data_IF_061659537681
#
_entry.id   IF_061659537681
#
_cell.length_a   1.000
_cell.length_b   1.000
_cell.length_c   1.000
_cell.angle_alpha   90.00
_cell.angle_beta   90.00
_cell.angle_gamma   90.00
#
_symmetry.space_group_name_H-M   'P 1'
#
loop_
_entity.id
_entity.type
_entity.pdbx_description
1 polymer ?
#
# COMPACT_ATOMS: atom_id res chain seq x y z
N UNK A 1 13.68 27.14 15.21
CA UNK A 1 12.24 28.48 14.76
C UNK A 1 13.93 29.85 14.02
N UNK A 2 13.57 29.18 12.29
CA UNK A 2 14.46 29.94 11.60
C UNK A 2 13.86 31.48 11.07
N UNK A 3 14.57 32.60 11.39
CA UNK A 3 14.73 33.70 10.67
C UNK A 3 15.54 34.36 10.10
N UNK A 4 14.69 35.16 8.95
CA UNK A 4 15.85 35.71 7.87
C UNK A 4 14.82 37.66 8.20
N UNK A 5 15.66 38.70 7.64
CA UNK A 5 15.59 40.08 8.20
C UNK A 5 14.13 40.47 9.32
N UNK A 6 14.13 39.33 10.64
CA UNK A 6 12.94 39.49 11.43
C UNK A 6 11.38 38.79 10.98
N UNK A 7 11.37 38.07 10.22
CA UNK A 7 10.48 37.39 9.62
C UNK A 7 11.01 35.97 9.75
N UNK A 8 9.73 35.20 9.93
CA UNK A 8 10.01 33.53 10.45
C UNK A 8 9.91 33.06 8.67
N UNK A 9 10.67 32.48 8.63
CA UNK A 9 11.07 31.36 7.11
C UNK A 9 11.09 30.11 7.20
N UNK A 10 11.11 28.88 6.05
CA UNK A 10 11.42 27.80 6.43
C UNK A 10 12.80 27.85 5.30
N UNK A 11 13.43 26.97 5.43
CA UNK A 11 14.75 26.39 4.90
C UNK A 11 14.30 25.12 4.24
N UNK A 12 14.76 24.34 3.28
CA UNK A 12 14.32 23.00 2.79
C UNK A 12 14.01 21.75 4.06
N UNK A 13 15.05 22.28 4.79
CA UNK A 13 14.84 21.49 5.86
C UNK A 13 13.86 21.45 7.10
N UNK A 14 14.00 22.67 7.16
CA UNK A 14 12.50 22.96 8.15
C UNK A 14 11.24 22.43 7.28
N UNK A 15 10.64 22.38 5.89
CA UNK A 15 9.99 22.07 5.44
C UNK A 15 10.17 20.35 5.64
N UNK A 16 11.14 20.13 5.62
CA UNK A 16 11.42 18.81 5.44
C UNK A 16 11.05 17.97 6.99
N UNK A 17 11.10 18.97 7.91
CA UNK A 17 10.64 18.35 9.29
C UNK A 17 9.37 19.01 10.10
N UNK A 18 8.62 20.38 9.38
CA UNK A 18 7.74 20.65 10.14
C UNK A 18 6.82 19.83 9.02
N UNK A 19 6.66 19.61 7.42
CA UNK A 19 5.98 18.96 7.14
C UNK A 19 5.77 17.30 6.52
N UNK A 20 6.95 16.63 6.90
CA UNK A 20 7.33 15.25 6.54
C UNK A 20 7.50 15.27 5.18
N UNK A 21 7.92 16.43 4.09
CA UNK A 21 7.89 16.28 2.97
C UNK A 21 9.55 16.09 2.75
N UNK A 22 9.33 15.03 1.49
CA UNK A 22 10.99 14.77 0.64
C UNK A 22 11.26 15.72 0.23
N UNK A 23 13.05 15.69 -0.12
CA UNK A 23 13.38 16.65 -0.50
C UNK A 23 13.51 16.71 -2.25
N UNK A 24 13.56 15.69 -2.99
CA UNK A 24 12.87 15.45 -4.39
C UNK A 24 11.63 15.82 -4.77
N UNK A 25 10.44 16.26 -3.66
CA UNK A 25 9.26 16.50 -3.85
C UNK A 25 9.13 18.16 -4.15
N UNK A 26 9.99 18.70 -2.69
CA UNK A 26 10.35 20.17 -2.75
C UNK A 26 11.10 20.53 -4.12
N UNK A 27 11.95 20.30 -4.53
CA UNK A 27 13.00 20.36 -5.21
C UNK A 27 12.14 20.64 -6.87
N UNK A 28 11.67 19.30 -7.33
CA UNK A 28 10.52 19.06 -7.98
C UNK A 28 9.22 20.32 -8.15
N UNK A 29 8.43 20.60 -6.72
CA UNK A 29 7.98 21.73 -6.57
C UNK A 29 8.34 23.43 -7.27
N UNK A 30 9.62 23.07 -6.63
CA UNK A 30 10.16 24.90 -6.98
C UNK A 30 10.66 24.71 -8.22
N UNK A 31 10.90 23.61 -8.81
CA UNK A 31 11.28 23.55 -10.38
C UNK A 31 10.00 23.63 -11.31
N UNK A 32 9.06 23.49 -10.89
CA UNK A 32 7.88 23.87 -11.70
C UNK A 32 7.37 24.81 -10.89
N UNK A 33 7.48 25.61 -10.60
CA UNK A 33 7.33 26.98 -9.67
C UNK A 33 6.38 27.81 -10.99
N UNK A 34 6.64 28.03 -11.92
CA UNK A 34 6.19 29.13 -12.78
C UNK A 34 4.22 28.18 -13.12
N UNK A 35 4.48 26.98 -12.90
CA UNK A 35 3.26 26.35 -13.58
C UNK A 35 2.48 25.73 -12.50
N UNK A 36 2.73 25.81 -10.95
CA UNK A 36 2.10 25.82 -9.76
C UNK A 36 2.02 26.58 -8.67
N UNK A 37 2.56 27.20 -8.90
CA UNK A 37 2.49 29.19 -8.18
C UNK A 37 2.97 28.90 -6.61
N UNK A 38 4.10 28.25 -7.07
CA UNK A 38 5.05 28.22 -5.71
C UNK A 38 6.00 29.09 -5.66
N UNK A 39 5.99 29.78 -4.15
CA UNK A 39 6.37 30.76 -3.87
C UNK A 39 7.89 31.08 -4.13
N UNK A 40 8.28 32.22 -4.62
CA UNK A 40 9.60 32.64 -4.63
C UNK A 40 10.34 32.45 -3.31
N UNK A 41 11.98 32.52 -3.51
CA UNK A 41 12.41 32.32 -2.05
C UNK A 41 12.38 33.82 -1.50
N UNK A 42 12.33 34.08 -0.21
CA UNK A 42 12.35 35.59 0.64
C UNK A 42 14.05 35.64 0.46
N UNK A 43 15.06 34.69 0.50
CA UNK A 43 16.30 35.05 0.32
C UNK A 43 16.71 33.93 0.75
N UNK A 44 18.35 33.96 1.19
CA UNK A 44 19.02 32.82 1.65
C UNK A 44 19.43 33.19 2.98
N UNK A 45 19.49 31.86 3.95
CA UNK A 45 19.84 31.81 5.02
C UNK A 45 21.12 30.67 5.21
N UNK A 46 22.12 31.32 5.67
CA UNK A 46 23.36 30.54 5.39
C UNK A 46 23.48 30.50 3.66
N UNK A 47 23.69 28.99 3.55
CA UNK A 47 23.88 28.96 1.51
C UNK A 47 22.54 27.90 1.53
N UNK A 48 21.41 28.05 2.23
CA UNK A 48 19.67 27.42 1.64
C UNK A 48 19.18 28.47 1.69
N UNK A 49 18.57 28.31 0.40
CA UNK A 49 17.03 29.22 -0.06
C UNK A 49 16.27 29.15 1.04
N UNK A 50 15.21 30.07 1.57
CA UNK A 50 14.47 30.30 2.50
C UNK A 50 13.46 30.95 2.03
N UNK A 51 11.90 30.46 2.34
CA UNK A 51 10.87 30.84 1.99
C UNK A 51 10.55 31.45 3.24
N UNK A 52 9.47 32.58 3.06
CA UNK A 52 8.71 33.20 4.01
C UNK A 52 7.58 32.57 4.45
N UNK A 53 7.75 32.20 5.49
CA UNK A 53 7.07 31.20 5.69
C UNK A 53 5.50 31.30 6.27
N UNK A 54 4.32 32.38 6.28
CA UNK A 54 3.09 32.74 6.09
C UNK A 54 2.83 31.97 4.49
N UNK A 55 3.81 33.10 3.57
CA UNK A 55 3.25 33.05 1.84
C UNK A 55 3.38 31.25 1.83
N UNK A 56 4.91 30.51 2.19
CA UNK A 56 4.90 29.00 1.79
C UNK A 56 3.70 28.45 2.40
N UNK A 57 3.22 28.75 3.57
CA UNK A 57 1.61 28.34 4.56
C UNK A 57 0.54 28.37 3.50
N UNK A 58 -0.02 29.84 3.15
CA UNK A 58 -0.73 30.12 2.63
C UNK A 58 -0.59 29.22 1.24
N UNK A 59 0.34 29.22 0.84
CA UNK A 59 0.39 28.21 -1.08
C UNK A 59 0.17 26.90 -0.63
N UNK A 60 0.80 26.41 0.31
CA UNK A 60 0.54 24.89 0.57
C UNK A 60 -0.89 24.68 0.33
N UNK A 61 -1.59 25.04 1.77
CA UNK A 61 -2.96 25.22 2.14
C UNK A 61 -3.88 24.97 0.59
N UNK A 62 -3.37 26.09 -0.05
CA UNK A 62 -4.38 26.71 -1.30
C UNK A 62 -3.92 25.48 -2.57
N UNK A 63 -2.54 24.65 -2.42
CA UNK A 63 -2.17 23.77 -3.18
C UNK A 63 -2.94 22.52 -3.10
N UNK A 64 -3.79 22.50 -1.67
CA UNK A 64 -4.68 21.31 -1.38
C UNK A 64 -6.19 21.27 -1.18
N UNK A 65 -6.09 23.07 -1.63
CA UNK A 65 -7.80 23.44 -1.75
C UNK A 65 -8.36 22.77 -3.15
N UNK A 66 -7.78 22.09 -4.43
CA UNK A 66 -8.33 21.31 -4.94
C UNK A 66 -8.55 19.72 -4.14
N UNK A 67 -8.01 19.33 -3.39
CA UNK A 67 -8.35 18.15 -2.51
C UNK A 67 -9.38 18.00 -1.64
N UNK A 68 -10.70 17.58 -1.71
CA UNK A 68 -11.42 18.11 -0.76
C UNK A 68 -11.16 17.08 0.75
N UNK A 69 -11.37 17.60 2.05
CA UNK A 69 -11.16 17.66 3.20
C UNK A 69 -11.74 15.96 3.64
N UNK A 70 -10.80 15.05 4.36
CA UNK A 70 -11.21 14.01 4.34
C UNK A 70 -10.63 12.52 3.17
N UNK A 71 -10.19 13.22 2.06
CA UNK A 71 -9.14 12.37 0.88
C UNK A 71 -7.85 12.43 1.15
N UNK A 72 -7.44 11.02 1.20
CA UNK A 72 -5.94 10.44 1.63
C UNK A 72 -5.12 9.80 0.03
N UNK A 73 -4.10 10.24 -0.14
CA UNK A 73 -3.09 9.36 -1.15
C UNK A 73 -2.75 8.31 -0.05
N UNK A 74 -2.52 7.21 -1.20
CA UNK A 74 -1.26 5.73 -0.79
C UNK A 74 -0.09 6.27 0.52
N UNK A 75 0.19 7.38 0.15
CA UNK A 75 1.37 7.20 1.32
C UNK A 75 0.88 8.24 2.30
N UNK A 76 -0.08 8.53 2.75
CA UNK A 76 -0.64 9.30 3.43
C UNK A 76 -1.32 7.88 4.73
N UNK A 77 -2.11 6.95 3.72
CA UNK A 77 -2.38 5.90 4.26
C UNK A 77 -1.30 4.60 4.84
N UNK A 78 -0.34 5.04 4.29
CA UNK A 78 1.28 4.25 4.64
C UNK A 78 1.58 5.33 6.02
N UNK A 79 1.52 6.73 6.22
CA UNK A 79 2.03 7.25 7.19
C UNK A 79 0.88 7.19 8.43
N UNK A 80 -0.72 7.45 8.14
CA UNK A 80 -1.45 7.14 9.28
C UNK A 80 -1.39 5.79 9.70
N UNK A 81 -1.61 4.73 8.98
CA UNK A 81 -2.50 3.85 9.27
C UNK A 81 -1.09 2.40 9.67
N UNK A 82 0.05 3.02 9.14
CA UNK A 82 1.26 2.09 9.36
C UNK A 82 1.11 1.23 8.24
N UNK A 83 0.31 0.77 7.61
CA UNK A 83 0.55 0.02 6.02
C UNK A 83 1.79 -0.01 5.15
N UNK A 84 2.37 -1.30 5.06
CA UNK A 84 3.11 -0.73 3.88
C UNK A 84 2.66 -0.42 2.42
N UNK A 85 3.84 0.43 1.44
CA UNK A 85 3.12 0.50 0.33
C UNK A 85 2.99 -0.71 -0.52
N UNK A 86 3.83 -2.16 -0.38
CA UNK A 86 3.79 -3.33 -1.15
C UNK A 86 2.34 -3.67 -0.57
N UNK A 87 1.79 -3.86 0.54
CA UNK A 87 0.26 -3.71 0.92
C UNK A 87 -0.56 -3.12 0.19
N UNK A 88 -0.35 -2.16 0.32
CA UNK A 88 -1.43 -1.18 -0.83
C UNK A 88 -1.42 -1.25 -2.10
N UNK A 89 -0.24 -1.34 -2.74
CA UNK A 89 -0.04 -1.69 -3.95
C UNK A 89 -1.36 -3.11 -4.26
N UNK A 90 -0.75 -4.21 -3.82
CA UNK A 90 -1.38 -5.54 -4.21
C UNK A 90 -3.10 -5.48 -3.83
N UNK A 91 -3.30 -4.81 -2.98
CA UNK A 91 -4.62 -4.06 -2.45
C UNK A 91 -5.13 -3.78 -3.65
N UNK A 92 -4.56 -2.53 -4.49
CA UNK A 92 -5.30 -2.04 -6.03
C UNK A 92 -5.30 -2.88 -6.61
N UNK A 93 -4.17 -4.13 -6.97
CA UNK A 93 -4.00 -4.36 -8.20
C UNK A 93 -4.68 -5.34 -8.29
N UNK A 94 -5.75 -5.88 -6.89
CA UNK A 94 -6.37 -7.01 -6.81
C UNK A 94 -7.79 -6.10 -6.71
N UNK A 95 -8.02 -5.27 -7.08
CA UNK A 95 -9.56 -4.47 -6.67
C UNK A 95 -10.71 -4.92 -7.34
N UNK A 96 -10.69 -5.24 -8.40
CA UNK A 96 -11.57 -6.30 -9.34
C UNK A 96 -12.19 -7.55 -8.29
N UNK A 97 -11.59 -8.17 -7.02
CA UNK A 97 -11.63 -8.77 -6.91
C UNK A 97 -11.98 -9.02 -5.14
N UNK A 98 -11.36 -8.03 -4.57
CA UNK A 98 -11.40 -7.57 -3.10
C UNK A 98 -12.25 -6.18 -3.10
N UNK A 99 -12.97 -5.61 -3.91
CA UNK A 99 -13.72 -4.55 -3.43
C UNK A 99 -13.53 -3.48 -2.98
N UNK A 100 -12.00 -3.03 -3.36
CA UNK A 100 -11.60 -1.81 -2.94
C UNK A 100 -12.16 -0.51 -3.71
N UNK A 101 -12.61 0.39 -2.82
CA UNK A 101 -12.97 1.49 -3.12
C UNK A 101 -12.41 2.37 -4.11
N UNK A 102 -12.71 2.66 -5.06
CA UNK A 102 -12.82 3.75 -6.07
C UNK A 102 -12.31 5.42 -5.61
N UNK A 103 -10.84 5.87 -6.24
CA UNK A 103 -10.38 7.12 -5.95
C UNK A 103 -11.62 7.85 -6.21
N UNK A 104 -11.67 8.68 -4.81
CA UNK A 104 -13.02 9.93 -5.28
C UNK A 104 -12.57 10.95 -5.09
N UNK A 105 -10.94 11.25 -6.00
CA UNK A 105 -10.57 12.24 -6.52
C UNK A 105 -9.09 12.05 -7.61
N UNK A 106 -8.73 12.75 -8.25
CA UNK A 106 -7.57 12.47 -9.15
C UNK A 106 -7.28 14.09 -9.34
N UNK A 107 -5.77 14.28 -9.03
CA UNK A 107 -4.96 15.32 -9.26
C UNK A 107 -3.97 14.67 -10.29
N UNK A 108 -3.38 15.04 -11.84
CA UNK A 108 -2.64 14.51 -12.47
C UNK A 108 -2.73 12.98 -12.08
N UNK A 109 -1.47 12.36 -11.51
CA UNK A 109 -1.49 11.03 -11.62
C UNK A 109 -1.48 11.17 -10.04
N UNK A 110 -1.78 11.35 -9.19
CA UNK A 110 -2.12 11.21 -8.38
C UNK A 110 -3.96 10.75 -7.45
N UNK A 111 -3.85 9.67 -6.84
CA UNK A 111 -5.77 9.03 -6.80
C UNK A 111 -5.02 9.40 -5.54
N UNK A 112 -6.73 10.13 -4.81
CA UNK A 112 -7.39 10.16 -3.50
C UNK A 112 -8.80 9.54 -2.96
N UNK A 113 -8.28 8.55 -2.05
CA UNK A 113 -9.89 7.93 -1.56
C UNK A 113 -9.80 9.02 -0.57
N UNK A 114 -11.39 8.51 -0.23
CA UNK A 114 -12.15 8.68 0.96
C UNK A 114 -11.82 8.31 2.33
N UNK A 115 -11.23 8.31 3.31
CA UNK A 115 -10.11 8.27 4.30
C UNK A 115 -11.17 7.19 4.89
N UNK A 116 -12.38 7.76 5.36
CA UNK A 116 -13.11 6.66 6.20
C UNK A 116 -14.12 5.99 5.39
N UNK A 117 -14.37 5.89 4.34
CA UNK A 117 -14.26 5.10 3.37
C UNK A 117 -13.63 3.65 3.05
N UNK A 118 -12.48 4.36 3.30
CA UNK A 118 -11.19 3.10 2.59
C UNK A 118 -10.82 2.53 3.96
N UNK A 119 -11.24 3.04 5.51
CA UNK A 119 -10.75 2.35 6.81
C UNK A 119 -11.96 1.39 6.60
N UNK A 120 -13.39 1.79 6.78
CA UNK A 120 -14.58 0.62 6.89
C UNK A 120 -14.12 -0.24 5.65
N UNK A 121 -14.00 -0.30 4.73
CA UNK A 121 -13.87 -0.97 3.44
C UNK A 121 -12.46 -2.37 4.10
N UNK A 122 -11.06 -1.48 4.91
CA UNK A 122 -10.11 -2.53 5.01
C UNK A 122 -10.25 -2.99 6.42
N UNK A 123 -10.99 -2.34 7.22
CA UNK A 123 -11.75 -3.04 8.71
C UNK A 123 -12.43 -4.42 8.20
N UNK A 124 -13.83 -3.70 7.31
CA UNK A 124 -14.17 -5.35 6.76
C UNK A 124 -13.47 -6.61 6.10
N UNK A 125 -12.40 -5.80 5.23
CA UNK A 125 -11.82 -6.82 4.36
C UNK A 125 -10.64 -7.32 5.40
N UNK A 126 -9.73 -6.77 6.50
CA UNK A 126 -9.25 -8.16 7.41
C UNK A 126 -10.21 -8.46 8.59
N UNK A 127 -11.28 -8.13 8.52
CA UNK A 127 -12.38 -9.11 9.88
C UNK A 127 -13.44 -9.88 8.83
N UNK A 128 -13.58 -10.11 7.43
CA UNK A 128 -13.85 -10.67 6.93
C UNK A 128 -12.77 -12.19 6.96
N UNK A 129 -13.41 -13.00 7.26
CA UNK A 129 -12.62 -14.50 6.89
C UNK A 129 -11.72 -14.28 5.62
N UNK A 130 -10.81 -13.74 5.54
CA UNK A 130 -10.26 -13.87 4.51
C UNK A 130 -9.94 -15.20 3.65
N UNK A 131 -10.27 -16.35 3.70
CA UNK A 131 -10.56 -17.69 3.89
C UNK A 131 -11.55 -18.14 4.52
N UNK A 132 -12.24 -18.66 3.45
CA UNK A 132 -14.08 -19.85 4.15
C UNK A 132 -13.02 -21.21 3.76
N UNK A 133 -13.96 -22.35 4.25
CA UNK A 133 -13.49 -23.22 4.10
C UNK A 133 -13.17 -23.68 2.24
N UNK A 134 -14.13 -23.16 1.79
CA UNK A 134 -14.67 -23.71 0.56
C UNK A 134 -13.27 -22.62 -0.78
N UNK A 135 -12.99 -21.73 0.04
CA UNK A 135 -12.14 -21.01 -0.96
C UNK A 135 -10.63 -21.80 -1.81
N UNK A 136 -10.04 -21.34 -2.74
CA UNK A 136 -9.39 -21.79 -3.36
C UNK A 136 -7.83 -21.40 -2.87
N UNK A 137 -6.90 -22.84 -2.13
CA UNK A 137 -5.47 -22.02 -1.84
C UNK A 137 -4.89 -22.84 -2.99
N UNK A 138 -3.48 -21.91 -3.27
CA UNK A 138 -2.77 -22.43 -3.59
C UNK A 138 -1.32 -23.94 -3.37
N UNK A 139 -0.85 -24.31 -3.44
CA UNK A 139 0.05 -25.27 -3.07
C UNK A 139 1.28 -24.36 -1.55
N UNK A 140 1.16 -23.29 -2.00
CA UNK A 140 2.05 -22.43 -1.31
C UNK A 140 0.99 -22.59 0.17
N UNK A 141 -0.13 -21.76 0.34
CA UNK A 141 -0.69 -21.68 1.09
C UNK A 141 -1.17 -22.70 2.05
N UNK A 142 -1.57 -23.77 1.23
CA UNK A 142 -1.80 -25.35 1.81
C UNK A 142 -0.28 -25.60 2.58
N UNK A 143 0.86 -25.88 1.81
CA UNK A 143 2.18 -25.34 2.90
C UNK A 143 2.40 -25.29 4.35
N UNK A 144 1.70 -23.90 4.13
CA UNK A 144 1.28 -23.34 5.28
C UNK A 144 0.30 -23.52 6.41
N UNK A 145 -0.59 -24.03 5.74
CA UNK A 145 -1.85 -24.88 6.72
C UNK A 145 -1.13 -26.09 7.43
N UNK A 146 -0.52 -26.91 6.36
CA UNK A 146 0.06 -28.13 7.24
C UNK A 146 1.65 -27.89 7.94
N UNK A 147 2.12 -26.78 8.40
CA UNK A 147 3.11 -26.66 8.93
C UNK A 147 4.74 -27.03 8.32
N UNK A 148 3.68 -27.14 6.99
CA UNK A 148 5.51 -27.92 5.85
C UNK A 148 6.20 -26.98 5.60
N UNK A 149 7.44 -27.37 4.91
CA UNK A 149 8.68 -26.55 4.34
C UNK A 149 8.07 -25.87 2.97
N UNK A 150 7.97 -24.82 2.32
CA UNK A 150 7.81 -24.90 0.76
C UNK A 150 8.48 -26.09 0.10
N UNK A 151 9.55 -26.44 -0.13
CA UNK A 151 9.67 -27.00 -0.86
C UNK A 151 9.42 -28.77 -0.73
N UNK A 152 8.84 -29.05 0.23
CA UNK A 152 7.77 -30.22 0.53
C UNK A 152 6.72 -30.13 0.10
N UNK A 153 5.99 -29.11 0.12
CA UNK A 153 4.84 -29.01 -0.93
C UNK A 153 4.63 -29.19 -2.76
N UNK A 154 5.99 -28.81 -3.13
CA UNK A 154 6.49 -29.16 -4.52
C UNK A 154 6.54 -30.96 -4.77
N UNK A 155 6.82 -31.67 -3.81
CA UNK A 155 7.30 -32.43 -4.13
C UNK A 155 6.04 -33.64 -3.95
N UNK A 156 5.04 -32.98 -3.54
CA UNK A 156 3.57 -33.52 -3.01
C UNK A 156 2.95 -33.71 -4.96
N UNK A 157 3.18 -32.19 -5.05
CA UNK A 157 2.36 -32.26 -6.57
C UNK A 157 3.04 -33.41 -7.43
N UNK A 158 3.96 -34.41 -7.56
CA UNK A 158 4.96 -35.18 -7.99
C UNK A 158 4.38 -36.70 -7.80
N UNK A 159 4.31 -36.70 -6.24
CA UNK A 159 4.49 -37.84 -5.37
C UNK A 159 3.92 -37.50 -4.50
N UNK A 160 2.03 -37.10 -4.36
CA UNK A 160 1.20 -37.36 -3.23
C UNK A 160 1.11 -38.17 -2.21
N UNK A 161 1.18 -37.97 -1.31
CA UNK A 161 1.32 -38.66 -0.08
C UNK A 161 -0.05 -39.29 -0.19
N UNK A 162 -0.75 -40.49 0.93
CA UNK A 162 -1.73 -41.07 1.07
C UNK A 162 -2.71 -39.81 1.63
N UNK A 163 -3.87 -40.39 0.81
CA UNK A 163 -4.87 -39.17 1.12
C UNK A 163 -4.90 -37.71 0.74
N UNK A 164 -3.48 -37.40 0.14
CA UNK A 164 -3.87 -35.96 -0.23
C UNK A 164 -4.94 -35.79 -1.55
N UNK A 165 -5.20 -34.69 -1.33
CA UNK A 165 -6.83 -34.14 -1.71
C UNK A 165 -6.39 -33.70 -3.22
N UNK A 166 -7.02 -34.31 -4.36
CA UNK A 166 -7.09 -33.91 -5.57
C UNK A 166 -7.51 -32.34 -5.72
N UNK A 167 -6.90 -31.62 -7.13
CA UNK A 167 -6.88 -29.97 -6.86
C UNK A 167 -8.27 -30.03 -7.45
N UNK A 168 -9.08 -28.37 -6.72
CA UNK A 168 -10.78 -28.39 -7.29
C UNK A 168 -10.11 -27.47 -8.52
N UNK A 169 -8.94 -26.77 -8.79
CA UNK A 169 -8.89 -26.12 -10.15
C UNK A 169 -7.37 -26.19 -10.47
N UNK A 170 -6.97 -26.43 -11.48
CA UNK A 170 -6.23 -26.20 -12.49
C UNK A 170 -5.61 -25.27 -13.65
N UNK A 171 -5.09 -24.09 -13.11
CA UNK A 171 -4.58 -22.47 -14.03
C UNK A 171 -3.45 -23.40 -15.02
N UNK A 172 -3.26 -23.45 -16.42
CA UNK A 172 -2.53 -23.29 -17.13
C UNK A 172 -1.74 -21.98 -17.10
N UNK A 173 -0.24 -22.09 -16.85
CA UNK A 173 0.76 -20.50 -17.05
C UNK A 173 1.23 -20.95 -17.85
N UNK A 174 1.66 -19.54 -18.33
CA UNK A 174 3.42 -19.62 -19.75
C UNK A 174 4.36 -20.40 -19.51
N UNK A 175 4.82 -21.27 -20.45
CA UNK A 175 5.70 -22.31 -20.48
C UNK A 175 5.54 -23.08 -19.82
N UNK A 176 3.80 -24.19 -20.56
CA UNK A 176 3.88 -25.46 -20.01
C UNK A 176 3.35 -25.65 -18.66
N UNK A 177 4.06 -24.75 -17.81
CA UNK A 177 3.23 -25.25 -16.34
C UNK A 177 1.54 -24.94 -16.25
N UNK A 178 1.34 -25.63 -14.79
CA UNK A 178 0.01 -25.69 -14.28
C UNK A 178 0.15 -24.97 -13.11
N UNK A 179 -0.35 -24.48 -12.50
CA UNK A 179 -0.67 -23.89 -10.99
C UNK A 179 -1.95 -24.90 -10.63
N UNK A 180 -1.83 -25.47 -9.24
CA UNK A 180 -3.01 -26.41 -8.68
C UNK A 180 -3.50 -25.42 -7.29
N UNK A 181 -4.62 -25.51 -7.78
CA UNK A 181 -5.63 -24.99 -6.68
C UNK A 181 -6.67 -25.95 -6.05
N UNK A 182 -6.25 -26.07 -4.50
CA UNK A 182 -7.12 -27.23 -3.76
C UNK A 182 -7.95 -26.06 -3.11
N UNK A 183 -8.99 -27.16 -2.00
CA UNK A 183 -10.13 -26.10 -1.41
C UNK A 183 -9.21 -26.35 -0.11
N UNK A 184 -9.37 -24.99 0.88
CA UNK A 184 -9.16 -25.22 2.25
C UNK A 184 -9.77 -26.10 3.38
N UNK A 185 -10.85 -26.45 2.90
CA UNK A 185 -11.42 -27.54 3.63
C UNK A 185 -10.67 -28.94 3.50
N UNK A 186 -10.41 -29.26 1.91
CA UNK A 186 -9.82 -30.37 1.84
C UNK A 186 -8.04 -30.38 2.06
N UNK A 187 -7.74 -29.58 2.44
CA UNK A 187 -6.15 -29.27 3.06
C UNK A 187 -6.46 -29.34 4.71
N UNK A 188 -7.16 -28.59 5.16
CA UNK A 188 -7.88 -28.72 6.82
C UNK A 188 -7.90 -30.41 7.51
N UNK A 189 -9.24 -30.57 6.84
CA UNK A 189 -9.78 -32.34 6.30
C UNK A 189 -8.20 -33.06 6.47
N UNK A 190 -7.54 -33.21 5.68
CA UNK A 190 -6.14 -34.21 5.50
C UNK A 190 -5.25 -33.60 6.16
N UNK A 191 -5.22 -32.23 6.76
CA UNK A 191 -4.45 -31.98 8.01
C UNK A 191 -5.06 -32.84 9.48
N UNK A 192 -6.07 -32.75 9.38
CA UNK A 192 -6.63 -33.57 10.56
C UNK A 192 -6.70 -34.83 10.81
N UNK A 193 -6.31 -35.63 9.46
CA UNK A 193 -6.58 -37.09 9.31
C UNK A 193 -4.45 -37.53 9.44
N UNK A 194 -3.96 -36.46 9.45
CA UNK A 194 -2.50 -36.82 9.64
C UNK A 194 -2.39 -37.08 11.17
N UNK A 195 -1.39 -37.89 11.50
CA UNK A 195 -0.70 -38.09 13.20
C UNK A 195 -0.10 -36.94 13.03
N UNK A 196 -0.61 -36.23 14.10
CA UNK A 196 0.37 -35.01 14.50
C UNK A 196 2.18 -35.77 14.99
N UNK A 197 2.85 -35.42 14.01
CA UNK A 197 3.95 -36.56 14.78
C UNK A 197 4.69 -35.09 15.56
N UNK A 198 5.14 -35.95 17.14
CA UNK A 198 5.41 -34.72 18.06
C UNK A 198 6.71 -34.33 17.94
#
# INVERSE_FOLDING_TARGET
MTTLDGRRVYTRADLMEAHGLGRSTLEKWYRERAANGHPEPAGTVGSQLAWDAETWDRWYVSRDKGIPPGLVTRDDLTAKHGLSRHTLKKLWADRAENGHPEPAHQVGKALYWNESEWLTWYESYTQSPAEGPDDLVTLADAARILGLAQSSATVYVKRPPAGWPEPAEEQPLGGGRVRRLYRRRDIETYAATKPRTP
#
